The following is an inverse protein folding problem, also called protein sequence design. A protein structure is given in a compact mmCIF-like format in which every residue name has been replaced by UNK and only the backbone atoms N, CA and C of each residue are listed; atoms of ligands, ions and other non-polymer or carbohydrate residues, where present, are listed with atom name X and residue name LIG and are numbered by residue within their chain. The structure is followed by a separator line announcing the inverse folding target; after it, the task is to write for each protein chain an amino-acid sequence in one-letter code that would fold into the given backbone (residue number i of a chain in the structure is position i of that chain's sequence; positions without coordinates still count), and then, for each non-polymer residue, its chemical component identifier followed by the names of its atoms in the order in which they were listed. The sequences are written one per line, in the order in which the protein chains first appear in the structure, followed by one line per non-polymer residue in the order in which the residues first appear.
data_IF_264926481940
#
_entry.id   IF_264926481940
#
_cell.length_a   1.000
_cell.length_b   1.000
_cell.length_c   1.000
_cell.angle_alpha   90.00
_cell.angle_beta   90.00
_cell.angle_gamma   90.00
#
_symmetry.space_group_name_H-M   'P 1'
#
loop_
_entity.id
_entity.type
_entity.pdbx_description
1 polymer ?
#
# COMPACT_ATOMS: atom_id res chain seq x y z
N UNK A 1 -52.66 -24.75 -38.64
CA UNK A 1 -51.91 -24.89 -37.78
C UNK A 1 -50.14 -24.61 -39.07
N UNK A 2 -49.84 -23.52 -37.54
CA UNK A 2 -48.96 -22.53 -38.16
C UNK A 2 -47.19 -22.79 -37.10
N UNK A 3 -46.36 -23.10 -37.29
CA UNK A 3 -45.26 -22.67 -36.32
C UNK A 3 -44.83 -21.80 -35.03
N UNK A 4 -44.28 -22.03 -34.49
CA UNK A 4 -43.99 -20.90 -33.41
C UNK A 4 -42.90 -21.86 -32.90
N UNK A 5 -41.67 -20.48 -32.71
CA UNK A 5 -40.25 -21.31 -32.41
C UNK A 5 -40.03 -20.07 -31.28
N UNK A 6 -39.85 -21.29 -30.24
CA UNK A 6 -39.26 -20.73 -28.82
C UNK A 6 -37.86 -20.32 -28.77
N UNK A 7 -38.46 -18.94 -28.70
CA UNK A 7 -36.64 -17.91 -28.22
C UNK A 7 -36.27 -18.43 -27.56
N UNK A 8 -34.85 -19.38 -27.72
CA UNK A 8 -34.16 -19.36 -26.10
C UNK A 8 -33.50 -18.28 -25.70
N UNK A 9 -33.92 -17.77 -24.64
CA UNK A 9 -33.52 -16.16 -24.29
C UNK A 9 -32.41 -17.14 -23.02
N UNK A 10 -31.07 -16.86 -23.66
CA UNK A 10 -29.60 -17.48 -22.76
C UNK A 10 -29.87 -16.23 -22.14
N UNK A 11 -30.11 -16.04 -20.74
CA UNK A 11 -29.90 -14.90 -19.55
C UNK A 11 -28.85 -15.82 -18.87
N UNK A 12 -27.30 -15.63 -19.48
CA UNK A 12 -26.41 -15.56 -18.81
C UNK A 12 -26.28 -14.52 -18.02
N UNK A 13 -26.48 -14.98 -16.31
CA UNK A 13 -26.35 -13.38 -15.53
C UNK A 13 -25.18 -12.72 -15.98
N UNK A 14 -25.52 -11.44 -15.97
CA UNK A 14 -23.78 -10.53 -16.30
C UNK A 14 -23.13 -11.03 -14.71
N UNK A 15 -22.08 -11.79 -14.86
CA UNK A 15 -21.72 -11.79 -13.44
C UNK A 15 -20.51 -10.30 -13.26
N UNK A 16 -20.77 -10.00 -12.09
CA UNK A 16 -19.70 -8.57 -12.10
C UNK A 16 -18.43 -9.26 -12.32
N UNK A 17 -17.96 -8.49 -13.35
CA UNK A 17 -16.78 -8.10 -13.49
C UNK A 17 -15.54 -8.06 -12.08
N UNK A 18 -14.45 -8.89 -12.07
CA UNK A 18 -13.37 -8.52 -11.25
C UNK A 18 -13.30 -7.19 -10.62
N UNK A 19 -13.99 -6.83 -10.05
CA UNK A 19 -13.37 -5.21 -9.38
C UNK A 19 -11.87 -5.53 -9.06
N UNK A 20 -11.25 -4.88 -10.05
CA UNK A 20 -9.16 -5.17 -9.62
C UNK A 20 -9.54 -4.28 -8.28
N UNK A 21 -8.77 -4.93 -7.08
CA UNK A 21 -9.17 -4.33 -6.12
C UNK A 21 -7.78 -2.76 -6.16
N UNK A 22 -8.75 -2.17 -6.25
CA UNK A 22 -7.72 -0.94 -5.99
C UNK A 22 -6.08 -0.84 -5.59
N UNK A 23 -5.31 -0.41 -5.97
CA UNK A 23 -3.79 -0.50 -5.49
C UNK A 23 -4.00 0.54 -4.11
N UNK A 24 -3.35 0.10 -3.13
CA UNK A 24 -2.05 0.30 -2.11
C UNK A 24 -1.77 1.90 -2.50
N UNK A 25 -2.84 2.38 -2.43
CA UNK A 25 -2.65 4.23 -2.64
C UNK A 25 -2.36 4.83 -1.18
N UNK A 26 -2.31 4.45 -0.11
CA UNK A 26 -2.28 4.87 1.32
C UNK A 26 -0.67 4.29 1.15
N UNK A 27 -0.01 3.28 1.40
CA UNK A 27 1.02 2.54 1.35
C UNK A 27 2.28 2.91 0.37
N UNK A 28 1.81 2.75 -0.93
CA UNK A 28 2.46 3.19 -1.58
C UNK A 28 3.04 4.50 -1.66
N UNK A 29 1.90 5.60 -1.39
CA UNK A 29 2.18 6.52 -0.79
C UNK A 29 2.88 7.02 0.44
N UNK A 30 2.92 6.26 1.33
CA UNK A 30 4.00 6.38 2.37
C UNK A 30 4.89 6.49 2.35
N UNK A 31 5.59 5.10 1.56
CA UNK A 31 6.77 5.11 1.11
C UNK A 31 7.48 6.36 0.31
N UNK A 32 6.99 6.70 -0.55
CA UNK A 32 6.62 7.70 -1.54
C UNK A 32 7.14 8.82 -1.12
N UNK A 33 6.23 8.94 0.49
CA UNK A 33 6.17 10.56 1.03
C UNK A 33 7.39 10.75 1.81
N UNK A 34 8.15 9.26 2.54
CA UNK A 34 9.15 9.45 3.09
C UNK A 34 11.13 9.60 2.21
N UNK A 35 10.30 8.65 0.77
CA UNK A 35 11.55 9.05 -0.32
C UNK A 35 11.53 10.21 -0.41
N UNK A 36 10.30 10.78 -0.86
CA UNK A 36 10.18 12.19 -1.68
C UNK A 36 10.90 13.64 -0.59
N UNK A 37 10.84 13.16 0.63
CA UNK A 37 11.37 13.93 2.01
C UNK A 37 12.91 14.15 1.75
N UNK A 38 13.60 13.07 1.13
CA UNK A 38 15.33 12.99 1.00
C UNK A 38 16.14 14.41 -0.11
N UNK A 39 14.54 14.22 -1.28
CA UNK A 39 14.99 15.17 -2.01
C UNK A 39 14.46 16.37 -1.71
N UNK A 40 13.49 16.58 -1.14
CA UNK A 40 12.90 17.83 -0.35
C UNK A 40 14.13 18.52 0.38
N UNK A 41 14.96 18.01 1.31
CA UNK A 41 15.20 18.28 2.19
C UNK A 41 16.55 18.86 1.69
N UNK A 42 17.32 18.04 0.91
CA UNK A 42 18.42 18.61 0.14
C UNK A 42 18.07 19.59 -0.93
N UNK A 43 16.91 19.60 -1.72
CA UNK A 43 16.57 21.11 -2.48
C UNK A 43 16.02 22.09 -1.52
N UNK A 44 15.94 22.42 -0.52
CA UNK A 44 15.47 23.12 1.06
C UNK A 44 16.64 23.61 1.42
N UNK A 45 18.23 22.99 1.35
CA UNK A 45 19.22 23.11 2.00
C UNK A 45 20.34 24.07 0.37
N UNK A 46 19.90 23.85 -0.46
CA UNK A 46 20.47 24.44 -1.78
C UNK A 46 19.60 25.70 -1.49
N UNK A 47 18.15 25.72 -1.76
CA UNK A 47 17.37 26.87 -1.74
C UNK A 47 17.58 27.93 -0.38
N UNK A 48 18.42 27.49 0.54
CA UNK A 48 19.22 27.95 1.71
C UNK A 48 19.87 28.79 1.72
N UNK A 49 21.05 27.47 1.08
CA UNK A 49 22.36 28.53 0.43
C UNK A 49 22.53 29.31 0.06
N UNK A 50 21.28 29.47 -1.26
CA UNK A 50 21.06 30.62 -2.27
C UNK A 50 20.40 31.86 -1.58
N UNK A 51 19.87 31.85 -0.53
CA UNK A 51 19.16 32.61 -0.28
C UNK A 51 20.41 33.84 1.20
N UNK A 52 21.00 32.71 1.63
CA UNK A 52 21.90 33.43 2.35
C UNK A 52 22.84 34.58 1.30
N UNK A 53 22.72 34.17 -0.48
CA UNK A 53 23.92 35.04 -1.01
C UNK A 53 23.16 35.96 -0.92
N UNK A 54 21.48 36.91 -0.36
CA UNK A 54 20.91 37.47 -0.90
C UNK A 54 19.77 37.54 -1.71
N UNK A 55 19.59 36.23 -2.48
CA UNK A 55 18.19 36.12 -3.01
C UNK A 55 17.18 35.86 -2.44
N UNK A 56 16.12 36.55 -2.63
CA UNK A 56 14.66 36.77 -2.08
C UNK A 56 14.01 35.56 -2.86
N UNK A 57 13.88 35.30 -3.82
CA UNK A 57 13.06 34.29 -4.78
C UNK A 57 13.10 33.05 -4.03
N UNK A 58 14.95 32.81 -3.67
CA UNK A 58 15.21 31.28 -2.94
C UNK A 58 14.75 31.77 -1.52
N UNK A 59 15.19 32.58 -0.75
CA UNK A 59 14.13 32.63 0.12
C UNK A 59 12.49 32.61 0.32
N UNK A 60 11.88 33.11 -0.40
CA UNK A 60 10.38 32.28 -0.56
C UNK A 60 10.37 30.85 -0.70
N UNK A 61 11.60 30.42 -1.89
CA UNK A 61 11.20 28.75 -2.38
C UNK A 61 11.85 28.12 -1.00
N UNK A 62 12.80 28.33 -0.28
CA UNK A 62 13.10 27.62 0.60
C UNK A 62 12.57 27.36 2.03
N UNK A 63 11.70 28.48 2.16
CA UNK A 63 10.34 28.52 3.06
C UNK A 63 8.93 27.78 2.73
N UNK A 64 8.94 27.91 1.14
CA UNK A 64 7.68 27.00 0.40
C UNK A 64 8.39 25.65 1.25
N UNK A 65 9.40 25.20 0.43
CA UNK A 65 10.00 23.76 0.78
C UNK A 65 10.14 23.03 2.62
N UNK A 66 10.31 24.36 3.27
CA UNK A 66 10.35 23.96 4.29
C UNK A 66 8.59 23.52 4.79
N UNK A 67 7.89 24.53 4.69
CA UNK A 67 6.52 24.32 5.34
C UNK A 67 6.24 22.71 4.45
N UNK A 68 6.29 22.53 2.92
CA UNK A 68 5.80 21.48 2.39
C UNK A 68 6.78 19.89 3.48
N UNK A 69 7.75 20.13 3.65
CA UNK A 69 8.33 19.27 4.50
C UNK A 69 7.96 19.10 5.64
N UNK A 70 7.81 19.80 6.94
CA UNK A 70 6.78 19.95 7.97
C UNK A 70 5.86 19.20 7.68
N UNK A 71 4.76 19.52 6.68
CA UNK A 71 3.41 19.02 6.90
C UNK A 71 4.27 17.51 6.55
N UNK A 72 4.88 17.24 5.28
CA UNK A 72 4.95 15.75 4.94
C UNK A 72 5.46 14.96 6.35
N UNK A 73 6.49 15.92 7.00
CA UNK A 73 7.10 14.85 8.28
C UNK A 73 5.95 14.66 9.44
N UNK A 74 5.16 15.59 9.46
CA UNK A 74 4.32 15.62 10.91
C UNK A 74 3.21 14.07 10.08
N UNK A 75 2.91 13.93 8.82
CA UNK A 75 2.23 12.90 8.14
C UNK A 75 3.00 11.68 8.46
N UNK A 76 3.91 11.31 8.68
CA UNK A 76 4.84 10.40 8.94
C UNK A 76 4.67 10.56 10.26
N UNK A 77 4.96 11.28 11.27
CA UNK A 77 5.30 10.80 12.31
C UNK A 77 3.60 10.15 13.14
N UNK A 78 2.88 10.92 12.53
CA UNK A 78 1.00 10.40 12.66
C UNK A 78 0.74 9.29 12.24
N UNK A 79 1.09 8.66 11.12
CA UNK A 79 1.63 7.47 10.67
C UNK A 79 1.01 6.15 11.74
N UNK A 80 2.00 6.39 12.73
CA UNK A 80 1.80 4.98 13.42
C UNK A 80 0.63 4.55 14.39
N UNK A 81 -0.34 6.05 14.75
CA UNK A 81 -1.69 5.52 15.46
C UNK A 81 -2.91 5.23 14.11
N UNK A 82 -2.28 5.18 12.94
CA UNK A 82 -3.07 4.46 12.46
C UNK A 82 -3.06 2.88 11.94
N UNK A 83 -1.79 2.51 12.15
CA UNK A 83 -1.46 0.95 12.08
C UNK A 83 -2.20 0.18 13.03
N UNK A 84 -1.82 -1.06 12.75
CA UNK A 84 -1.85 -2.15 13.63
C UNK A 84 -0.73 -1.88 15.34
N UNK A 85 -0.84 -2.57 16.52
CA UNK A 85 -0.25 -2.02 17.49
C UNK A 85 1.35 -2.52 17.62
N UNK A 86 1.11 -3.84 16.49
CA UNK A 86 3.08 -4.33 16.67
C UNK A 86 3.51 -3.50 15.30
N UNK A 87 2.84 -2.90 14.52
CA UNK A 87 3.80 -2.25 13.59
C UNK A 87 3.59 -0.61 13.47
N UNK A 88 2.64 -0.24 14.42
CA UNK A 88 2.78 1.36 14.89
C UNK A 88 3.96 1.24 15.83
N UNK A 89 4.76 0.22 17.14
CA UNK A 89 5.36 0.19 17.60
C UNK A 89 6.77 0.07 17.02
N UNK A 90 7.17 -0.49 15.79
CA UNK A 90 8.21 -0.70 15.14
C UNK A 90 8.31 0.87 14.01
N UNK A 91 7.42 1.38 14.17
CA UNK A 91 7.63 3.02 13.27
C UNK A 91 8.39 3.94 14.87
N UNK A 92 7.19 3.71 15.34
CA UNK A 92 7.65 4.56 16.85
C UNK A 92 8.93 4.76 17.20
N UNK A 93 9.60 3.56 17.66
CA UNK A 93 10.80 2.92 18.23
C UNK A 93 11.91 3.62 17.24
N UNK A 94 11.49 3.60 15.82
CA UNK A 94 12.34 4.02 14.85
C UNK A 94 12.60 5.94 15.39
N UNK A 95 10.89 6.36 15.13
CA UNK A 95 11.10 7.56 15.30
C UNK A 95 11.53 8.77 16.90
N UNK A 96 11.30 7.47 17.77
CA UNK A 96 11.36 8.16 18.94
C UNK A 96 13.45 8.11 19.60
N UNK A 97 13.72 8.26 20.89
CA UNK A 97 14.95 8.51 20.96
C UNK A 97 15.76 9.54 20.75
N UNK A 98 16.92 10.19 21.42
CA UNK A 98 17.39 10.95 21.41
C UNK A 98 18.53 11.65 20.08
N UNK A 99 18.71 10.64 19.44
CA UNK A 99 19.43 9.91 18.06
C UNK A 99 18.00 9.69 17.10
N UNK A 100 16.90 9.58 17.34
CA UNK A 100 15.83 8.86 16.26
C UNK A 100 15.33 10.01 15.25
N UNK A 101 14.43 9.40 14.23
CA UNK A 101 14.57 9.92 13.25
C UNK A 101 13.74 11.74 13.40
N UNK A 102 12.57 11.64 14.48
CA UNK A 102 11.88 12.40 14.46
C UNK A 102 12.67 13.49 15.42
N UNK A 103 13.55 13.47 16.48
CA UNK A 103 14.44 14.36 17.09
C UNK A 103 15.46 15.27 16.10
N UNK A 104 16.32 14.17 15.04
CA UNK A 104 16.85 14.59 14.15
C UNK A 104 16.60 15.38 13.32
N UNK A 105 15.29 15.36 12.54
CA UNK A 105 14.47 16.12 11.73
C UNK A 105 14.10 17.21 12.35
N UNK A 106 13.66 17.20 13.29
CA UNK A 106 13.19 18.11 14.36
C UNK A 106 13.86 19.69 14.27
N UNK A 107 15.87 18.90 14.71
CA UNK A 107 16.64 19.42 14.72
C UNK A 107 16.77 20.74 13.56
N UNK A 108 17.03 19.43 12.45
CA UNK A 108 17.45 19.98 10.97
C UNK A 108 15.93 21.15 10.59
N UNK A 109 14.99 21.23 10.64
CA UNK A 109 14.09 22.07 10.19
C UNK A 109 14.28 23.45 11.21
N UNK A 110 14.78 23.12 12.65
CA UNK A 110 14.78 24.64 13.14
C UNK A 110 15.83 24.99 12.72
N UNK A 111 16.71 24.26 12.73
CA UNK A 111 18.25 25.12 12.33
C UNK A 111 17.99 25.63 10.85
N UNK A 112 17.13 25.07 9.58
CA UNK A 112 16.71 25.67 8.62
C UNK A 112 15.74 26.79 8.59
N UNK A 113 15.53 27.01 9.32
CA UNK A 113 14.22 28.11 9.67
C UNK A 113 14.94 29.18 10.44
N UNK A 114 16.23 28.78 11.23
CA UNK A 114 17.07 29.52 11.81
C UNK A 114 17.68 30.80 10.87
N UNK A 115 18.01 29.72 9.81
CA UNK A 115 19.35 30.32 9.11
C UNK A 115 18.76 31.08 7.72
N UNK A 116 17.38 30.63 7.36
CA UNK A 116 16.16 31.71 6.96
C UNK A 116 16.00 33.08 7.63
N UNK A 117 15.84 33.19 9.03
CA UNK A 117 15.34 34.25 9.26
C UNK A 117 16.54 35.49 9.52
N UNK A 118 17.93 34.56 9.95
CA UNK A 118 19.00 35.36 9.66
C UNK A 118 19.58 35.69 8.07
N UNK A 119 18.69 35.17 7.41
CA UNK A 119 19.31 35.41 5.77
C UNK A 119 18.33 36.58 5.49
N UNK A 120 16.78 36.52 6.08
CA UNK A 120 15.98 37.63 5.69
C UNK A 120 16.57 38.82 6.71
N UNK A 121 16.98 38.71 7.46
CA UNK A 121 17.71 40.07 8.54
C UNK A 121 18.56 40.48 7.89
N UNK A 122 19.36 40.27 6.98
CA UNK A 122 20.92 40.52 6.54
C UNK A 122 21.82 40.23 7.80
N UNK A 123 21.66 39.36 8.43
CA UNK A 123 22.19 39.35 9.99
C UNK A 123 24.21 38.73 9.12
N UNK A 124 25.12 39.36 10.26
CA UNK A 124 26.61 38.67 10.29
C UNK A 124 26.60 37.15 10.62
N UNK A 125 25.62 37.09 11.43
CA UNK A 125 25.12 35.69 11.97
C UNK A 125 24.85 34.40 11.01
N UNK A 126 24.76 34.86 10.12
CA UNK A 126 23.87 33.71 8.51
C UNK A 126 25.00 32.90 8.23
N UNK A 127 26.36 33.42 8.33
CA UNK A 127 27.31 32.39 7.44
C UNK A 127 27.92 31.10 9.33
N UNK A 128 27.30 31.28 10.28
CA UNK A 128 27.83 31.00 11.04
C UNK A 128 26.46 29.38 11.23
N UNK A 129 25.45 30.40 11.53
CA UNK A 129 24.07 29.36 11.34
C UNK A 129 24.08 28.54 9.83
N UNK A 130 24.51 28.82 8.80
CA UNK A 130 24.70 28.31 7.56
C UNK A 130 25.96 27.22 7.84
N UNK A 131 26.95 27.18 7.89
CA UNK A 131 28.12 25.90 8.88
C UNK A 131 27.38 25.18 9.51
N UNK A 132 26.90 25.35 10.15
CA UNK A 132 25.96 24.34 11.16
C UNK A 132 24.78 23.61 10.44
N UNK A 133 23.79 24.41 9.69
CA UNK A 133 22.98 23.54 8.99
C UNK A 133 23.57 22.39 8.14
N UNK A 134 24.70 23.09 7.41
CA UNK A 134 25.61 21.88 6.89
C UNK A 134 25.99 20.90 7.10
N UNK A 135 26.43 20.80 8.47
CA UNK A 135 27.39 19.97 9.42
C UNK A 135 26.09 18.93 9.84
N UNK A 136 24.88 19.44 10.59
CA UNK A 136 23.86 18.42 10.31
C UNK A 136 22.57 17.72 9.22
N UNK A 137 23.12 18.36 7.98
CA UNK A 137 22.31 17.79 6.46
C UNK A 137 22.78 16.48 6.53
N UNK A 138 23.85 15.54 6.85
CA UNK A 138 24.07 14.34 6.80
C UNK A 138 23.40 13.33 7.39
N UNK A 139 23.12 14.15 9.05
CA UNK A 139 22.83 13.31 9.90
C UNK A 139 21.28 13.45 9.50
N UNK A 140 20.54 14.66 9.23
CA UNK A 140 19.13 14.56 8.27
C UNK A 140 18.90 13.59 7.38
N UNK A 141 19.87 13.19 6.37
CA UNK A 141 19.85 12.52 4.98
C UNK A 141 19.91 10.68 5.77
N UNK A 142 20.34 10.53 6.29
CA UNK A 142 20.41 9.83 7.31
C UNK A 142 19.35 9.12 8.02
N UNK A 143 18.96 9.72 8.88
CA UNK A 143 17.55 9.86 9.62
C UNK A 143 16.45 9.09 8.29
N UNK A 144 15.85 10.28 7.36
CA UNK A 144 15.07 10.17 6.36
C UNK A 144 15.68 8.69 5.55
N UNK A 145 16.32 8.69 5.30
CA UNK A 145 17.36 6.83 4.95
C UNK A 145 16.16 5.60 5.99
N UNK A 146 16.81 6.12 6.91
CA UNK A 146 16.27 4.77 8.27
C UNK A 146 14.31 5.17 7.84
N UNK A 147 14.01 6.34 8.16
CA UNK A 147 12.68 6.49 7.97
C UNK A 147 12.15 5.31 6.82
N UNK A 148 12.44 6.15 5.33
CA UNK A 148 12.47 5.27 4.09
C UNK A 148 12.11 4.18 4.09
N UNK A 149 13.29 3.00 4.86
CA UNK A 149 13.67 2.23 5.05
C UNK A 149 12.87 0.89 5.82
N UNK A 150 12.27 1.62 7.08
CA UNK A 150 11.12 1.47 7.76
C UNK A 150 9.70 1.53 7.40
N UNK A 151 9.37 2.61 6.62
CA UNK A 151 8.38 2.60 5.83
C UNK A 151 7.78 1.21 4.98
N UNK A 152 9.53 1.19 4.07
CA UNK A 152 9.13 -0.01 2.84
C UNK A 152 9.27 -1.55 3.07
N UNK A 153 9.73 -1.85 5.14
CA UNK A 153 9.87 -2.73 5.95
C UNK A 153 8.47 -3.40 6.17
N UNK A 154 7.92 -1.75 6.53
CA UNK A 154 6.12 -2.14 7.29
C UNK A 154 5.46 -2.25 5.67
N UNK A 155 5.48 -1.74 4.63
CA UNK A 155 4.77 -2.16 3.37
C UNK A 155 4.98 -3.53 3.24
N UNK A 156 5.69 -4.11 2.79
CA UNK A 156 6.58 -5.56 2.66
C UNK A 156 6.18 -6.72 3.69
N UNK A 157 6.14 -6.15 4.73
CA UNK A 157 5.41 -7.43 5.84
C UNK A 157 3.91 -7.17 5.83
N UNK A 158 3.18 -5.98 5.32
CA UNK A 158 1.52 -5.92 5.46
C UNK A 158 1.64 -6.88 3.90
N UNK A 159 2.20 -6.59 2.94
CA UNK A 159 1.79 -7.06 1.47
C UNK A 159 1.99 -8.83 1.51
N UNK A 160 3.02 -9.31 2.62
CA UNK A 160 3.06 -10.50 2.75
C UNK A 160 1.96 -11.45 3.83
N UNK A 161 1.35 -10.55 4.64
CA UNK A 161 0.46 -11.07 5.78
C UNK A 161 -0.88 -11.24 4.61
N UNK A 162 -1.20 -10.00 3.87
CA UNK A 162 -2.23 -10.01 3.18
C UNK A 162 -2.38 -11.37 1.73
N UNK A 163 -1.15 -11.73 1.58
CA UNK A 163 -1.02 -12.87 -0.19
C UNK A 163 -1.15 -14.32 1.40
N UNK A 164 -0.67 -14.09 2.65
CA UNK A 164 -0.82 -15.34 3.06
C UNK A 164 -2.60 -15.54 3.69
N UNK A 165 -3.18 -14.75 3.77
CA UNK A 165 -4.45 -14.82 4.38
C UNK A 165 -5.23 -15.16 2.80
N UNK A 166 -4.96 -14.52 1.72
CA UNK A 166 -5.11 -14.72 0.49
C UNK A 166 -4.73 -16.13 0.14
N UNK A 167 -3.95 -16.15 0.54
CA UNK A 167 -3.68 -18.18 0.17
C UNK A 167 -4.83 -18.96 0.93
N UNK A 168 -4.58 -18.64 2.19
CA UNK A 168 -5.90 -19.61 3.26
C UNK A 168 -7.05 -18.84 2.78
N UNK A 169 -7.53 -18.24 2.43
CA UNK A 169 -8.79 -18.48 1.90
C UNK A 169 -8.99 -19.15 0.52
N UNK A 170 -8.13 -18.85 -0.58
CA UNK A 170 -8.18 -19.72 -1.58
C UNK A 170 -8.13 -20.90 -1.51
N UNK A 171 -7.50 -21.75 -0.22
CA UNK A 171 -7.18 -23.37 -0.04
C UNK A 171 -8.75 -24.03 0.79
N UNK A 172 -8.92 -22.66 1.55
CA UNK A 172 -10.56 -23.14 2.21
C UNK A 172 -11.75 -23.22 0.75
N UNK A 173 -11.90 -22.29 0.17
CA UNK A 173 -12.35 -22.41 -1.25
C UNK A 173 -12.57 -24.03 -2.27
N UNK A 174 -10.91 -24.23 -2.32
CA UNK A 174 -10.50 -25.29 -2.88
C UNK A 174 -10.91 -26.43 -1.94
N UNK A 175 -10.89 -26.66 -0.91
CA UNK A 175 -11.74 -27.86 0.33
C UNK A 175 -13.36 -27.90 -0.41
N UNK A 176 -13.92 -26.83 0.03
CA UNK A 176 -15.45 -26.65 -0.20
C UNK A 176 -15.87 -27.03 -1.54
N UNK A 177 -15.10 -26.63 -2.90
CA UNK A 177 -15.64 -27.14 -4.17
C UNK A 177 -15.07 -28.54 -4.15
N UNK A 178 -14.57 -29.71 -3.55
CA UNK A 178 -14.02 -30.66 -3.78
C UNK A 178 -14.33 -31.54 -3.02
N UNK A 179 -15.15 -31.16 -1.79
CA UNK A 179 -16.29 -31.44 -0.92
C UNK A 179 -18.03 -31.47 -1.98
N UNK A 180 -18.29 -29.83 -2.09
CA UNK A 180 -19.24 -30.16 -2.95
C UNK A 180 -19.26 -30.80 -4.38
N UNK A 181 -18.34 -31.04 -5.25
CA UNK A 181 -18.00 -32.29 -6.06
C UNK A 181 -18.12 -34.15 -5.64
N UNK A 182 -17.51 -33.73 -4.71
CA UNK A 182 -18.45 -35.35 -4.59
C UNK A 182 -19.49 -35.50 -3.66
N UNK A 183 -20.14 -34.56 -2.96
CA UNK A 183 -21.86 -34.48 -3.03
C UNK A 183 -22.23 -34.17 -4.54
N UNK A 184 -21.97 -33.67 -5.40
CA UNK A 184 -22.83 -33.95 -6.92
C UNK A 184 -22.40 -35.24 -7.27
N UNK A 185 -21.42 -35.81 -7.50
CA UNK A 185 -21.35 -36.96 -7.91
C UNK A 185 -21.87 -38.32 -7.56
N UNK A 186 -22.33 -38.35 -5.46
CA UNK A 186 -22.91 -39.24 -5.30
C UNK A 186 -24.50 -38.70 -5.46
N UNK A 187 -25.30 -37.67 -5.47
CA UNK A 187 -25.84 -37.15 -6.18
C UNK A 187 -26.31 -37.53 -7.67
N UNK A 188 -25.56 -37.54 -8.78
CA UNK A 188 -25.67 -38.39 -10.04
C UNK A 188 -25.84 -40.04 -9.74
N UNK A 189 -24.71 -40.60 -8.96
CA UNK A 189 -25.22 -42.31 -8.86
C UNK A 189 -26.44 -42.31 -8.75
N UNK A 190 -26.99 -41.52 -7.65
CA UNK A 190 -27.89 -41.90 -6.65
C UNK A 190 -29.42 -41.49 -8.18
N UNK A 191 -29.28 -40.43 -8.97
CA UNK A 191 -29.92 -40.25 -10.13
C UNK A 191 -29.95 -41.25 -10.56
N UNK A 192 -28.91 -41.99 -11.11
CA UNK A 192 -28.83 -42.88 -12.31
C UNK A 192 -29.50 -44.18 -11.40
N UNK A 193 -29.34 -44.64 -10.42
CA UNK A 193 -29.66 -45.90 -9.46
C UNK A 193 -31.53 -45.31 -9.15
N UNK A 194 -31.93 -44.18 -9.31
CA UNK A 194 -33.46 -44.25 -9.60
C UNK A 194 -34.33 -44.25 -10.48
N UNK A 195 -33.36 -44.38 -11.86
CA UNK A 195 -33.66 -45.03 -13.46
C UNK A 195 -34.57 -43.22 -13.71
N UNK A 196 -36.09 -43.47 -13.95
CA UNK A 196 -36.49 -42.42 -14.40
C UNK A 196 -37.25 -41.33 -13.09
N UNK A 197 -37.51 -42.13 -12.00
CA UNK A 197 -37.79 -41.17 -11.18
C UNK A 197 -36.22 -40.22 -10.56
N UNK A 198 -35.15 -40.79 -11.07
CA UNK A 198 -33.77 -39.65 -10.82
C UNK A 198 -33.57 -38.66 -11.97
N UNK A 199 -34.44 -38.79 -12.95
CA UNK A 199 -34.16 -37.87 -13.93
C UNK A 199 -33.71 -36.34 -13.95
N UNK A 200 -34.58 -35.26 -13.07
CA UNK A 200 -34.60 -34.51 -12.46
C UNK A 200 -33.83 -33.69 -11.89
N UNK A 201 -33.08 -35.00 -10.98
CA UNK A 201 -31.67 -34.78 -10.23
C UNK A 201 -30.75 -34.69 -10.58
N UNK A 202 -30.47 -35.71 -11.39
CA UNK A 202 -29.51 -36.06 -12.65
C UNK A 202 -28.83 -34.72 -13.63
N UNK A 203 -30.16 -33.74 -13.50
CA UNK A 203 -30.03 -32.45 -14.11
C UNK A 203 -28.85 -31.74 -13.21
N UNK A 204 -29.73 -31.27 -12.11
CA UNK A 204 -28.93 -30.47 -10.81
C UNK A 204 -27.89 -31.16 -10.56
N UNK A 205 -27.08 -32.42 -9.97
CA UNK A 205 -26.15 -32.69 -9.98
C UNK A 205 -24.83 -32.97 -10.91
N UNK A 206 -25.23 -32.65 -12.40
CA UNK A 206 -24.41 -32.42 -13.45
C UNK A 206 -24.45 -30.77 -13.35
N UNK A 207 -25.01 -29.87 -13.15
CA UNK A 207 -25.04 -28.24 -13.52
C UNK A 207 -23.98 -28.30 -11.49
N UNK A 208 -24.22 -28.55 -11.00
CA UNK A 208 -23.15 -28.42 -9.65
C UNK A 208 -22.07 -29.05 -10.12
N UNK A 209 -21.72 -30.11 -10.35
CA UNK A 209 -20.29 -30.75 -10.86
C UNK A 209 -19.68 -29.59 -11.80
N UNK A 210 -20.14 -28.79 -12.48
CA UNK A 210 -19.99 -27.98 -13.83
C UNK A 210 -19.04 -26.55 -12.85
N UNK A 211 -19.90 -26.67 -11.78
CA UNK A 211 -19.65 -25.21 -10.91
C UNK A 211 -18.60 -25.38 -10.19
N UNK A 212 -18.66 -26.49 -9.68
CA UNK A 212 -17.45 -26.61 -8.25
C UNK A 212 -16.14 -27.26 -9.11
N UNK A 213 -16.24 -27.57 -10.77
CA UNK A 213 -15.01 -27.19 -11.38
C UNK A 213 -14.59 -25.71 -11.85
N UNK A 214 -15.58 -25.06 -12.20
CA UNK A 214 -14.96 -24.00 -12.35
C UNK A 214 -14.17 -22.81 -10.99
N UNK A 215 -15.46 -22.89 -10.19
CA UNK A 215 -14.37 -22.79 -9.13
C UNK A 215 -13.04 -23.19 -8.90
N UNK A 216 -13.06 -24.10 -8.78
CA UNK A 216 -11.41 -25.27 -8.25
C UNK A 216 -10.68 -24.88 -9.78
N UNK A 217 -11.17 -23.75 -10.84
CA UNK A 217 -10.00 -23.62 -11.86
C UNK A 217 -10.00 -21.84 -11.71
N UNK A 218 -11.00 -21.30 -10.93
CA UNK A 218 -10.88 -20.06 -10.58
C UNK A 218 -9.74 -19.59 -9.76
N UNK A 219 -9.90 -20.67 -8.51
CA UNK A 219 -8.79 -20.65 -7.17
C UNK A 219 -7.12 -21.10 -7.69
N UNK A 220 -7.21 -21.71 -8.90
CA UNK A 220 -5.91 -21.55 -8.83
C UNK A 220 -5.17 -21.00 -9.48
N UNK A 221 -6.13 -20.02 -10.63
CA UNK A 221 -5.46 -18.56 -11.70
C UNK A 221 -5.06 -17.82 -10.84
N UNK A 222 -6.36 -17.61 -9.31
CA UNK A 222 -6.05 -16.60 -8.30
C UNK A 222 -4.84 -16.41 -7.68
N UNK A 223 -4.39 -17.67 -7.15
CA UNK A 223 -3.28 -18.28 -6.43
C UNK A 223 -1.68 -18.03 -7.77
N UNK A 224 -2.07 -18.36 -8.71
CA UNK A 224 -0.92 -18.39 -10.22
C UNK A 224 -0.49 -16.23 -10.27
N UNK A 225 -2.02 -15.81 -9.66
CA UNK A 225 -1.75 -14.31 -10.29
C UNK A 225 -1.43 -14.03 -8.64
N UNK A 226 -1.71 -14.19 -8.00
CA UNK A 226 -0.94 -13.67 -6.13
C UNK A 226 0.70 -13.59 -6.50
N UNK A 227 0.83 -15.09 -6.98
CA UNK A 227 2.11 -15.56 -7.20
C UNK A 227 3.69 -14.67 -7.66
N UNK A 228 2.81 -14.03 -9.51
CA UNK A 228 3.30 -13.57 -10.10
C UNK A 228 4.15 -12.08 -9.91
N UNK A 229 3.46 -11.66 -8.80
CA UNK A 229 4.04 -10.20 -8.27
C UNK A 229 4.64 -10.13 -7.31
N UNK A 230 5.39 -11.47 -6.86
CA UNK A 230 6.68 -11.19 -6.12
C UNK A 230 8.02 -10.47 -7.17
#
# INVERSE_FOLDING_TARGET
MAAYPLSARSSHGNLPAPTTPAPRDGEMSLVNLAARQRMLSQRMVLQTVLATRGSDLHLKAARSSLALFSESHARLVDTPRHLDVAMGERIRTTYQGSAGVGPTIDAFMQQVERTLELAERQSPRVEEALARLVEITDGALDALNTATTAFDQLGKAKSETLMKELAGIVASIQTVAREAKVVSFNAQVMAARAGQHGREFAVVANVLSGITNEIDGLSLQAVSLAGRNR
#
